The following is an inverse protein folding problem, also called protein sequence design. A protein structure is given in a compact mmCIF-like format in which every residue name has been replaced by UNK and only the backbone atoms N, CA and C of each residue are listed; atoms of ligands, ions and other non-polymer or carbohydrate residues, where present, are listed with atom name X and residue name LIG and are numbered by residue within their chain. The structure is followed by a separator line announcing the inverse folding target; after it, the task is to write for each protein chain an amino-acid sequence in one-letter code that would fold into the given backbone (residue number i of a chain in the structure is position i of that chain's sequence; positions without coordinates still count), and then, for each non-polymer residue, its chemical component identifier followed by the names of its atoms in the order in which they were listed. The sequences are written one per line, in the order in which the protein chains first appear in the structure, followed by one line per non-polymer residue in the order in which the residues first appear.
data_IF_476906224520
#
_entry.id   IF_476906224520
#
_cell.length_a   1.000
_cell.length_b   1.000
_cell.length_c   1.000
_cell.angle_alpha   90.00
_cell.angle_beta   90.00
_cell.angle_gamma   90.00
#
_symmetry.space_group_name_H-M   'P 1'
#
loop_
_entity.id
_entity.type
_entity.pdbx_description
1 polymer ?
#
# COMPACT_ATOMS: atom_id res chain seq x y z
N UNK A 1 -10.23 -7.60 37.13
CA UNK A 1 -9.10 -7.75 37.36
C UNK A 1 -7.69 -8.00 36.02
N UNK A 2 -7.21 -7.11 35.70
CA UNK A 2 -6.48 -7.13 34.07
C UNK A 2 -5.33 -7.99 34.37
N UNK A 3 -4.94 -8.74 33.93
CA UNK A 3 -3.86 -8.83 32.78
C UNK A 3 -3.94 -9.75 31.68
N UNK A 4 -3.60 -10.00 30.67
CA UNK A 4 -2.18 -8.95 30.02
C UNK A 4 -1.15 -10.34 29.39
N UNK A 5 -1.16 -10.19 28.10
CA UNK A 5 -0.13 -11.04 27.22
C UNK A 5 -0.10 -11.56 26.32
N UNK A 6 -0.13 -11.02 25.04
CA UNK A 6 1.13 -11.00 24.30
C UNK A 6 1.41 -12.08 23.35
N UNK A 7 0.89 -12.12 22.01
CA UNK A 7 1.80 -12.46 20.96
C UNK A 7 3.47 -13.27 20.90
N UNK A 8 2.91 -14.83 20.34
CA UNK A 8 4.23 -14.53 19.38
C UNK A 8 3.60 -15.55 17.88
N UNK A 9 4.37 -14.94 16.77
CA UNK A 9 3.94 -15.34 15.83
C UNK A 9 5.11 -15.74 14.67
N UNK A 10 4.71 -17.13 14.45
CA UNK A 10 6.05 -17.89 14.67
C UNK A 10 6.87 -17.04 12.85
N UNK A 11 7.79 -16.93 13.36
CA UNK A 11 8.76 -16.17 11.99
C UNK A 11 9.45 -17.60 10.92
N UNK A 12 8.95 -17.52 10.07
CA UNK A 12 9.86 -18.32 9.21
C UNK A 12 11.56 -17.26 8.63
N UNK A 13 12.44 -18.18 9.07
CA UNK A 13 13.69 -17.07 8.71
C UNK A 13 14.28 -18.11 7.01
N UNK A 14 14.59 -17.16 6.37
CA UNK A 14 15.20 -17.45 4.95
C UNK A 14 16.72 -17.03 4.98
N UNK A 15 17.45 -17.83 5.51
CA UNK A 15 18.78 -17.41 6.00
C UNK A 15 19.24 -17.85 3.83
N UNK A 16 20.08 -17.16 3.55
CA UNK A 16 21.05 -17.12 2.56
C UNK A 16 21.80 -16.38 2.21
N UNK A 17 23.47 -16.00 2.49
CA UNK A 17 24.10 -15.16 2.49
C UNK A 17 24.96 -14.82 1.49
N UNK A 18 25.10 -13.79 1.30
CA UNK A 18 26.28 -13.03 0.33
C UNK A 18 27.32 -13.48 -1.05
N UNK A 19 26.91 -12.62 -1.98
CA UNK A 19 27.78 -12.43 -2.89
C UNK A 19 28.10 -10.81 -3.44
N UNK A 20 29.35 -9.97 -2.12
CA UNK A 20 29.66 -9.22 -3.00
C UNK A 20 30.03 -8.87 -4.29
N UNK A 21 29.96 -7.30 -4.13
CA UNK A 21 31.40 -6.82 -4.93
C UNK A 21 30.77 -5.97 -6.60
N UNK A 22 30.44 -4.58 -6.18
CA UNK A 22 30.67 -3.70 -6.82
C UNK A 22 30.15 -3.60 -8.92
N UNK A 23 29.21 -2.30 -9.02
CA UNK A 23 30.07 -1.18 -9.22
C UNK A 23 28.79 0.25 -8.97
N UNK A 24 29.19 1.18 -8.61
CA UNK A 24 28.80 2.47 -7.98
C UNK A 24 27.76 3.38 -8.96
N UNK A 25 27.36 3.77 -8.93
CA UNK A 25 26.33 5.45 -9.20
C UNK A 25 25.79 5.78 -10.22
N UNK A 26 24.66 5.46 -10.34
CA UNK A 26 24.28 7.41 -10.79
C UNK A 26 22.73 7.53 -10.30
N UNK A 27 22.79 8.62 -9.52
CA UNK A 27 20.71 9.12 -9.02
C UNK A 27 20.85 9.95 -9.88
N UNK A 28 19.29 10.31 -9.83
CA UNK A 28 19.14 11.59 -10.70
C UNK A 28 18.21 11.69 -11.44
N UNK A 29 16.75 11.27 -11.28
CA UNK A 29 15.48 11.66 -12.79
C UNK A 29 14.66 12.16 -11.68
N UNK A 30 14.55 13.15 -11.67
CA UNK A 30 13.44 13.95 -10.92
C UNK A 30 12.24 14.09 -11.76
N UNK A 31 10.92 13.26 -11.59
CA UNK A 31 9.87 13.53 -12.82
C UNK A 31 8.61 13.38 -11.47
N UNK A 32 8.60 14.60 -11.32
CA UNK A 32 7.10 14.31 -10.78
C UNK A 32 5.86 14.48 -11.77
N UNK A 33 5.18 13.45 -12.04
CA UNK A 33 4.27 13.16 -12.56
C UNK A 33 3.79 11.94 -12.32
N UNK A 34 2.19 11.49 -11.92
CA UNK A 34 2.21 10.40 -11.76
C UNK A 34 2.49 8.79 -12.28
N UNK A 35 3.75 8.60 -11.78
CA UNK A 35 4.62 7.81 -12.54
C UNK A 35 3.79 6.14 -11.84
N UNK A 36 3.45 4.83 -12.15
CA UNK A 36 3.29 3.69 -11.53
C UNK A 36 4.31 3.91 -11.05
N UNK A 37 4.44 3.51 -9.66
CA UNK A 37 6.25 2.85 -9.41
C UNK A 37 6.03 1.76 -9.23
N UNK A 38 6.83 0.79 -9.53
CA UNK A 38 6.62 -0.40 -9.04
C UNK A 38 8.08 -0.54 -8.51
N UNK A 39 7.40 -0.99 -7.22
CA UNK A 39 8.89 -1.62 -6.50
C UNK A 39 9.77 -2.80 -6.42
N UNK A 40 10.74 -2.37 -6.83
CA UNK A 40 11.42 -3.91 -6.98
C UNK A 40 12.34 -3.98 -6.42
N UNK A 41 12.53 -3.72 -4.63
CA UNK A 41 12.76 -4.42 -3.58
C UNK A 41 12.14 -4.17 -1.96
N UNK A 42 12.25 -4.76 -1.31
CA UNK A 42 11.36 -4.33 0.13
C UNK A 42 11.80 -3.29 0.23
N UNK A 43 13.24 -2.87 0.62
CA UNK A 43 13.24 -1.71 1.02
C UNK A 43 12.97 -0.38 0.21
N UNK A 44 12.78 -0.68 -0.86
CA UNK A 44 12.01 0.67 -1.63
C UNK A 44 10.74 0.40 -1.21
N UNK A 45 9.99 -0.39 -1.16
CA UNK A 45 8.54 -0.42 -0.52
C UNK A 45 8.62 0.37 1.03
N UNK A 46 9.26 -0.68 1.59
CA UNK A 46 9.51 0.19 3.54
C UNK A 46 10.05 1.77 2.95
N UNK A 47 10.53 2.40 2.28
CA UNK A 47 11.16 3.73 2.39
C UNK A 47 10.52 4.60 2.27
N UNK A 48 9.07 3.68 0.83
CA UNK A 48 7.97 4.84 0.47
C UNK A 48 7.22 4.45 1.91
N UNK A 49 6.60 3.66 2.11
CA UNK A 49 5.75 3.72 3.24
C UNK A 49 6.25 4.48 4.48
N UNK A 50 7.39 4.44 4.87
CA UNK A 50 8.11 5.58 5.89
C UNK A 50 7.59 7.14 5.29
N UNK A 51 7.62 7.30 4.03
CA UNK A 51 7.49 8.59 3.77
C UNK A 51 5.95 8.86 3.92
N UNK A 52 5.27 7.86 2.88
CA UNK A 52 3.65 7.97 2.98
C UNK A 52 2.76 7.58 3.73
N UNK A 53 2.82 6.69 4.85
CA UNK A 53 2.06 5.90 5.35
C UNK A 53 1.59 7.12 6.26
N UNK A 54 2.35 8.06 6.71
CA UNK A 54 2.02 9.22 8.16
C UNK A 54 0.90 9.87 7.25
N UNK A 55 0.73 9.90 5.86
CA UNK A 55 -0.36 10.71 5.17
C UNK A 55 -1.38 9.73 4.44
N UNK A 56 -1.17 8.28 5.18
CA UNK A 56 -3.03 7.37 4.93
C UNK A 56 -3.68 7.80 6.35
N UNK A 57 -5.06 7.95 5.73
CA UNK A 57 -5.87 8.00 6.30
C UNK A 57 -6.27 7.02 7.70
N UNK A 58 -6.48 7.37 8.45
CA UNK A 58 -6.63 6.52 9.77
C UNK A 58 -8.31 5.78 10.48
N UNK A 59 -8.23 4.74 10.88
CA UNK A 59 -9.40 4.66 11.10
C UNK A 59 -10.31 5.56 11.73
N UNK A 60 -11.56 5.72 11.11
CA UNK A 60 -12.25 7.10 11.46
C UNK A 60 -12.23 8.15 11.02
N UNK A 61 -11.53 8.24 10.30
CA UNK A 61 -11.33 9.49 8.82
C UNK A 61 -11.99 9.15 7.79
N UNK A 62 -12.87 10.18 7.31
CA UNK A 62 -13.44 10.31 6.10
C UNK A 62 -12.70 9.20 4.69
N UNK A 63 -12.84 8.26 4.22
CA UNK A 63 -12.43 7.89 3.12
C UNK A 63 -12.06 8.33 2.44
N UNK A 64 -10.83 8.51 1.80
CA UNK A 64 -10.67 9.11 0.39
C UNK A 64 -11.61 8.78 -0.88
N UNK A 65 -12.08 9.85 -1.41
CA UNK A 65 -12.83 9.66 -2.65
C UNK A 65 -12.08 9.36 -3.83
N UNK A 66 -12.92 8.07 -4.47
CA UNK A 66 -11.93 7.76 -5.52
C UNK A 66 -13.35 7.40 -6.67
N UNK A 67 -13.03 7.44 -7.91
CA UNK A 67 -13.67 6.49 -8.74
C UNK A 67 -13.04 5.66 -9.55
N UNK A 68 -13.81 4.27 -10.30
CA UNK A 68 -13.89 3.55 -10.31
C UNK A 68 -14.56 3.22 -11.61
N UNK A 69 -14.46 2.33 -12.43
CA UNK A 69 -15.40 1.93 -13.45
C UNK A 69 -15.71 0.58 -12.72
N UNK A 70 -16.93 -0.03 -13.20
CA UNK A 70 -17.45 -1.07 -12.59
C UNK A 70 -17.23 -1.91 -13.41
N UNK A 71 -17.85 -3.66 -13.18
CA UNK A 71 -17.50 -4.62 -13.70
C UNK A 71 -17.17 -5.00 -15.10
N UNK A 72 -17.85 -4.04 -15.90
CA UNK A 72 -18.20 -3.73 -17.56
C UNK A 72 -17.02 -2.90 -18.13
N UNK A 73 -16.59 -2.15 -17.27
CA UNK A 73 -16.14 -0.61 -18.04
C UNK A 73 -16.77 0.22 -18.21
N UNK A 74 -17.84 0.40 -18.27
CA UNK A 74 -19.15 1.35 -18.67
C UNK A 74 -19.12 2.20 -17.21
N UNK A 75 -19.90 2.19 -16.40
CA UNK A 75 -20.21 3.15 -15.54
C UNK A 75 -19.15 3.22 -14.03
N UNK A 76 -19.20 4.94 -14.40
CA UNK A 76 -18.37 5.43 -13.19
C UNK A 76 -18.95 5.14 -12.16
N UNK A 77 -18.05 4.96 -10.79
CA UNK A 77 -18.54 4.61 -9.57
C UNK A 77 -17.55 4.99 -8.40
N UNK A 78 -18.40 6.15 -7.76
CA UNK A 78 -17.48 7.04 -7.18
C UNK A 78 -17.94 6.60 -5.48
N UNK A 79 -17.15 6.66 -4.37
CA UNK A 79 -17.09 6.65 -3.09
C UNK A 79 -18.17 7.24 -2.51
N UNK A 80 -17.89 8.69 -3.06
CA UNK A 80 -18.92 10.09 -2.21
C UNK A 80 -20.00 9.43 -2.58
N UNK A 81 -20.94 8.43 -3.52
CA UNK A 81 -22.22 8.67 -4.22
C UNK A 81 -23.00 7.92 -2.90
N UNK A 82 -22.22 6.88 -1.96
CA UNK A 82 -22.26 5.58 -0.87
C UNK A 82 -22.34 6.29 0.98
N UNK A 83 -21.62 7.57 0.49
CA UNK A 83 -21.67 8.22 2.11
C UNK A 83 -23.06 8.67 2.81
N UNK A 84 -22.95 7.89 3.76
CA UNK A 84 -24.40 8.42 4.73
C UNK A 84 -25.33 7.28 4.49
N UNK A 85 -25.34 6.68 3.45
CA UNK A 85 -26.38 5.58 2.74
C UNK A 85 -26.30 4.42 3.38
N UNK A 86 -25.16 3.62 3.27
CA UNK A 86 -24.70 2.67 3.69
C UNK A 86 -23.94 2.44 3.87
N UNK A 87 -23.18 1.14 4.66
CA UNK A 87 -21.46 0.88 4.73
C UNK A 87 -21.40 0.39 3.45
N UNK A 88 -19.85 0.37 2.90
CA UNK A 88 -18.78 -0.01 2.04
C UNK A 88 -17.68 -0.68 2.29
N UNK A 89 -17.44 -1.48 1.66
CA UNK A 89 -16.24 -2.54 2.16
C UNK A 89 -15.68 -2.41 0.39
N UNK A 90 -14.00 -1.76 0.45
CA UNK A 90 -13.77 -1.67 -0.39
C UNK A 90 -12.13 -3.23 -0.37
N UNK A 91 -12.26 -4.06 -1.45
CA UNK A 91 -11.14 -4.98 -1.75
C UNK A 91 -10.65 -4.76 -2.70
N UNK A 92 -9.47 -5.07 -2.85
CA UNK A 92 -8.33 -5.56 -3.60
C UNK A 92 -7.75 -6.67 -4.00
N UNK A 93 -8.44 -6.98 -5.31
CA UNK A 93 -8.05 -8.51 -5.84
C UNK A 93 -7.14 -8.24 -7.10
N UNK A 94 -6.82 -9.65 -7.77
CA UNK A 94 -6.25 -9.45 -8.58
C UNK A 94 -7.13 -11.26 -9.51
N UNK A 95 -8.23 -10.84 -10.77
CA UNK A 95 -8.65 -12.09 -11.90
C UNK A 95 -6.97 -12.75 -12.16
N UNK A 96 -6.39 -13.36 -12.47
CA UNK A 96 -5.44 -14.15 -13.16
C UNK A 96 -5.64 -15.18 -14.03
#
# INVERSE_FOLDING_TARGET
MIRGGCLTSTLIAVHRKERDMLDEVRPEGKGQGGATRTFQNRSDADAWHGRYGPLAPKAGDPAPDFELRDVHGENPVRLSDFRGRRPVALVFGSFT
#
